data_IF_742816500455
#
_entry.id   IF_742816500455
#
_cell.length_a   1.000
_cell.length_b   1.000
_cell.length_c   1.000
_cell.angle_alpha   90.00
_cell.angle_beta   90.00
_cell.angle_gamma   90.00
#
_symmetry.space_group_name_H-M   'P 1'
#
loop_
_entity.id
_entity.type
_entity.pdbx_description
1 polymer ?
#
# COMPACT_ATOMS: atom_id res chain seq x y z
N UNK A 1 -3.63 -20.99 28.59
CA UNK A 1 -3.60 -20.83 27.43
C UNK A 1 -4.86 -19.95 26.97
N UNK A 2 -4.38 -18.50 27.61
CA UNK A 2 -5.17 -17.28 27.20
C UNK A 2 -5.89 -17.25 25.82
N UNK A 3 -6.58 -17.15 24.63
CA UNK A 3 -7.17 -16.58 23.80
C UNK A 3 -7.80 -15.34 23.74
N UNK A 4 -6.40 -14.19 23.88
CA UNK A 4 -6.92 -12.97 23.82
C UNK A 4 -7.78 -12.40 22.58
N UNK A 5 -9.39 -12.19 22.98
CA UNK A 5 -9.90 -12.22 22.25
C UNK A 5 -9.99 -10.14 21.47
N UNK A 6 -9.38 -10.76 20.36
CA UNK A 6 -9.25 -9.32 19.77
C UNK A 6 -10.93 -8.62 19.59
N UNK A 7 -11.04 -7.54 19.93
CA UNK A 7 -11.96 -6.39 19.76
C UNK A 7 -12.02 -6.02 18.55
N UNK A 8 -12.82 -7.05 17.75
CA UNK A 8 -12.80 -6.54 16.65
C UNK A 8 -14.09 -5.93 15.68
N UNK A 9 -13.81 -4.75 15.15
CA UNK A 9 -14.94 -4.15 14.45
C UNK A 9 -14.23 -5.30 13.33
N UNK A 10 -15.56 -5.97 12.21
CA UNK A 10 -15.45 -6.50 11.26
C UNK A 10 -14.71 -5.76 10.37
N UNK A 11 -14.03 -6.69 9.77
CA UNK A 11 -13.32 -5.91 8.36
C UNK A 11 -13.74 -5.62 7.20
N UNK A 12 -14.12 -4.36 6.68
CA UNK A 12 -14.61 -3.95 5.76
C UNK A 12 -15.17 -4.80 4.55
N UNK A 13 -15.69 -4.48 3.74
CA UNK A 13 -16.23 -5.47 2.93
C UNK A 13 -15.56 -5.29 1.67
N UNK A 14 -14.89 -4.21 1.44
CA UNK A 14 -13.14 -4.12 0.77
C UNK A 14 -12.74 -5.11 0.83
N UNK A 15 -12.54 -4.83 2.29
CA UNK A 15 -11.41 -6.01 3.05
C UNK A 15 -11.44 -7.43 2.94
N UNK A 16 -12.74 -7.57 3.05
CA UNK A 16 -12.95 -9.07 2.32
C UNK A 16 -12.70 -9.74 1.58
N UNK A 17 -13.09 -8.73 0.35
CA UNK A 17 -13.52 -8.88 -1.26
C UNK A 17 -11.73 -9.26 -1.26
N UNK A 18 -10.63 -7.96 -0.74
CA UNK A 18 -9.54 -8.64 -1.81
C UNK A 18 -9.12 -9.91 -0.23
N UNK A 19 -8.68 -10.14 1.08
CA UNK A 19 -8.36 -11.23 1.57
C UNK A 19 -9.12 -12.73 0.32
N UNK A 20 -10.26 -12.09 -0.09
CA UNK A 20 -10.43 -13.65 -0.84
C UNK A 20 -10.05 -14.03 -2.25
N UNK A 21 -9.29 -12.58 -2.62
CA UNK A 21 -8.43 -12.99 -4.11
C UNK A 21 -7.42 -12.76 -4.05
N UNK A 22 -6.64 -12.60 -2.83
CA UNK A 22 -5.32 -12.89 -2.45
C UNK A 22 -5.09 -13.98 -1.73
N UNK A 23 -6.39 -14.90 -1.11
CA UNK A 23 -6.36 -15.99 -0.68
C UNK A 23 -5.99 -16.23 0.68
N UNK A 24 -5.97 -15.11 1.69
CA UNK A 24 -5.50 -15.41 2.78
C UNK A 24 -5.42 -13.91 3.76
N UNK A 25 -5.88 -13.46 4.58
CA UNK A 25 -6.15 -12.75 5.58
C UNK A 25 -5.23 -11.26 5.45
N UNK A 26 -5.11 -10.56 5.69
CA UNK A 26 -4.20 -9.44 5.25
C UNK A 26 -3.85 -8.78 6.83
N UNK A 27 -2.37 -8.95 6.95
CA UNK A 27 -1.84 -9.13 8.09
C UNK A 27 -2.46 -7.53 8.74
N UNK A 28 -2.33 -7.00 9.93
CA UNK A 28 -3.14 -5.76 10.56
C UNK A 28 -1.71 -5.56 11.31
N UNK A 29 -0.44 -6.20 11.67
CA UNK A 29 0.33 -5.87 12.73
C UNK A 29 1.48 -4.89 11.75
N UNK A 30 1.26 -4.01 12.18
CA UNK A 30 2.44 -2.67 11.68
C UNK A 30 3.52 -2.91 11.93
N UNK A 31 4.41 -2.78 10.89
CA UNK A 31 5.92 -2.92 10.88
C UNK A 31 6.27 -1.23 11.94
N UNK A 32 7.34 -1.64 12.87
CA UNK A 32 7.89 -0.29 13.43
C UNK A 32 8.50 0.48 13.09
N UNK A 33 8.91 0.16 11.76
CA UNK A 33 9.98 1.49 10.79
C UNK A 33 8.82 1.47 9.47
N UNK A 34 7.92 1.15 9.17
CA UNK A 34 7.05 1.49 8.19
C UNK A 34 6.05 2.83 8.06
N UNK A 35 5.95 3.14 7.26
CA UNK A 35 4.88 4.37 6.85
C UNK A 35 3.79 4.26 7.73
N UNK A 36 3.46 5.04 8.44
CA UNK A 36 2.19 4.75 9.18
C UNK A 36 1.03 4.97 8.27
N UNK A 37 -0.09 4.12 8.40
CA UNK A 37 -1.48 4.72 8.00
C UNK A 37 -2.27 5.92 7.58
N UNK A 38 -2.48 6.60 6.54
CA UNK A 38 -3.10 8.16 6.69
C UNK A 38 -1.88 9.15 6.05
N UNK A 39 -0.33 8.25 6.20
CA UNK A 39 0.91 8.86 5.69
C UNK A 39 0.60 9.38 4.24
N UNK A 40 0.82 10.55 3.54
CA UNK A 40 1.06 11.25 2.31
C UNK A 40 2.33 10.47 1.61
N UNK A 41 1.79 10.21 0.06
CA UNK A 41 2.92 9.72 -0.57
C UNK A 41 2.80 10.10 -2.07
N UNK A 42 4.15 10.10 -2.58
CA UNK A 42 3.70 10.68 -4.34
C UNK A 42 4.49 8.77 -4.41
N UNK A 43 3.61 8.75 -5.32
CA UNK A 43 4.00 7.16 -6.56
C UNK A 43 4.59 8.12 -7.65
N UNK A 44 5.78 7.27 -7.15
CA UNK A 44 7.00 7.61 -8.37
C UNK A 44 7.52 6.44 -9.40
N UNK A 45 8.23 7.05 -10.63
CA UNK A 45 8.73 6.26 -11.37
C UNK A 45 9.71 5.36 -11.11
N UNK A 46 9.45 3.88 -11.80
CA UNK A 46 10.57 2.93 -11.60
C UNK A 46 12.18 3.43 -12.47
N UNK A 47 12.93 3.94 -11.79
CA UNK A 47 14.34 4.50 -12.39
C UNK A 47 15.00 3.31 -13.49
N UNK A 48 14.75 1.83 -13.31
CA UNK A 48 15.13 1.03 -14.20
C UNK A 48 14.14 0.61 -15.53
N UNK A 49 12.92 1.06 -15.13
CA UNK A 49 12.16 0.61 -16.14
C UNK A 49 10.60 1.54 -16.34
N UNK A 50 9.98 1.81 -17.67
CA UNK A 50 8.77 2.70 -17.38
C UNK A 50 8.07 2.78 -16.21
N UNK A 51 8.21 1.74 -15.41
CA UNK A 51 7.17 1.04 -14.14
C UNK A 51 6.03 0.98 -14.23
N UNK A 52 5.12 0.54 -13.85
CA UNK A 52 3.71 0.03 -13.40
C UNK A 52 2.87 1.52 -14.09
N UNK A 53 3.24 2.00 -13.71
CA UNK A 53 2.36 3.59 -13.50
C UNK A 53 2.62 4.54 -14.82
N UNK A 54 1.62 5.13 -15.49
CA UNK A 54 1.83 6.02 -16.48
C UNK A 54 2.42 7.33 -16.17
N UNK A 55 2.29 7.91 -14.60
CA UNK A 55 2.62 9.07 -14.53
C UNK A 55 3.25 8.72 -12.79
N UNK A 56 3.89 9.64 -12.30
CA UNK A 56 3.61 10.10 -11.39
C UNK A 56 2.44 10.78 -10.25
N UNK A 57 2.27 10.16 -8.95
CA UNK A 57 0.76 10.81 -8.51
C UNK A 57 0.84 11.15 -6.83
N UNK A 58 -0.08 11.32 -6.97
CA UNK A 58 -0.33 11.29 -5.23
C UNK A 58 -1.18 10.58 -4.59
N UNK A 59 -1.17 9.88 -3.38
CA UNK A 59 -2.06 8.80 -2.66
C UNK A 59 -1.96 9.35 -1.53
N UNK A 60 -2.41 7.95 -0.45
CA UNK A 60 -2.37 8.03 0.97
C UNK A 60 -2.43 6.82 1.32
N UNK A 61 -1.42 6.34 1.91
CA UNK A 61 -1.25 4.89 2.65
C UNK A 61 -2.82 4.44 3.69
N UNK A 62 -2.95 3.48 3.33
CA UNK A 62 -4.91 2.97 3.67
C UNK A 62 -4.63 1.75 4.56
N UNK A 63 -5.38 2.04 5.67
CA UNK A 63 -5.38 1.24 6.75
C UNK A 63 -6.06 -0.20 6.57
N UNK A 64 -6.25 -0.50 5.40
CA UNK A 64 -7.29 -1.98 4.89
C UNK A 64 -5.90 -3.10 5.47
N UNK A 65 -4.72 -3.00 5.28
CA UNK A 65 -3.76 -3.92 5.29
C UNK A 65 -2.45 -3.37 5.92
N UNK A 66 -1.73 -3.64 6.80
CA UNK A 66 -0.77 -3.85 7.37
C UNK A 66 0.69 -3.86 6.33
N UNK A 67 1.88 -3.24 5.77
CA UNK A 67 2.46 -3.37 4.73
C UNK A 67 3.24 -4.66 5.14
N UNK A 68 3.22 -5.46 3.48
CA UNK A 68 3.66 -6.93 3.54
C UNK A 68 4.81 -6.81 3.31
N UNK A 69 6.10 -7.78 3.44
CA UNK A 69 7.20 -8.29 2.87
C UNK A 69 6.87 -8.47 0.78
N UNK A 70 7.34 -7.71 0.36
CA UNK A 70 7.62 -8.06 -1.26
C UNK A 70 8.37 -9.70 -1.33
N UNK A 71 7.86 -10.47 -1.96
CA UNK A 71 8.22 -11.78 -1.81
C UNK A 71 8.05 -11.93 -3.35
N UNK A 72 9.54 -11.66 -3.40
CA UNK A 72 9.89 -11.83 -5.04
C UNK A 72 11.42 -11.58 -4.87
N UNK A 73 11.96 -12.42 -6.13
CA UNK A 73 13.46 -12.34 -6.21
C UNK A 73 14.38 -11.38 -6.27
N UNK A 74 13.81 -10.13 -6.75
CA UNK A 74 14.59 -9.15 -7.34
C UNK A 74 14.09 -8.06 -5.71
N UNK A 75 13.45 -8.47 -4.95
CA UNK A 75 12.84 -7.46 -4.23
C UNK A 75 14.23 -6.76 -3.03
N UNK A 76 14.20 -5.84 -3.10
CA UNK A 76 15.09 -5.34 -1.69
C UNK A 76 15.29 -6.01 -0.45
N UNK A 77 16.15 -6.40 0.42
CA UNK A 77 15.95 -6.74 1.70
C UNK A 77 15.49 -5.58 2.16
N UNK A 78 14.61 -6.32 2.96
CA UNK A 78 12.87 -5.81 3.78
C UNK A 78 12.29 -4.64 3.05
N UNK A 79 11.88 -5.64 1.76
CA UNK A 79 11.03 -4.03 1.07
C UNK A 79 9.57 -4.58 1.78
N UNK A 80 8.70 -3.48 1.81
CA UNK A 80 7.27 -3.82 2.18
C UNK A 80 6.35 -3.23 1.12
N UNK A 81 5.29 -3.52 0.76
CA UNK A 81 4.33 -3.10 -0.03
C UNK A 81 2.84 -2.77 0.40
N UNK A 82 2.86 -1.15 0.25
CA UNK A 82 1.88 -0.74 0.85
C UNK A 82 0.71 -0.55 0.32
N UNK A 83 -0.63 -0.68 0.61
CA UNK A 83 -1.90 -0.32 -0.33
C UNK A 83 -2.07 1.07 -0.11
N UNK A 84 -1.94 1.74 -0.55
CA UNK A 84 -2.27 3.25 -1.17
C UNK A 84 -3.49 3.75 -2.10
N UNK A 85 -3.87 4.34 -1.71
CA UNK A 85 -5.29 5.02 -2.01
C UNK A 85 -4.59 6.17 -2.78
N UNK A 86 -5.70 6.65 -4.30
CA UNK A 86 -5.21 7.52 -5.32
C UNK A 86 -6.07 8.69 -4.95
N UNK A 87 -5.32 9.58 -5.36
CA UNK A 87 -5.83 11.63 -4.86
C UNK A 87 -6.99 11.27 -6.04
N UNK A 88 -6.87 10.91 -7.18
CA UNK A 88 -7.28 11.04 -8.57
C UNK A 88 -7.17 9.37 -9.21
N UNK A 89 -8.21 8.94 -9.66
CA UNK A 89 -7.95 7.49 -10.81
C UNK A 89 -7.03 7.29 -11.74
N UNK A 90 -6.12 6.36 -11.93
CA UNK A 90 -5.03 6.39 -12.16
C UNK A 90 -4.61 5.40 -13.35
N UNK A 91 -4.32 5.26 -14.40
CA UNK A 91 -3.47 3.91 -15.48
C UNK A 91 -2.27 3.77 -15.30
N UNK A 92 -2.31 2.24 -15.59
CA UNK A 92 -0.99 1.34 -15.44
C UNK A 92 -0.38 1.97 -17.32
N UNK A 93 0.76 1.47 -17.51
CA UNK A 93 1.65 1.85 -18.44
C UNK A 93 0.76 0.76 -19.66
N UNK A 94 -0.05 0.20 -19.42
CA UNK A 94 -0.52 -0.80 -20.40
C UNK A 94 -1.76 0.09 -20.86
N UNK A 95 -2.63 1.09 -20.21
CA UNK A 95 -4.08 1.59 -20.31
C UNK A 95 -4.40 0.92 -19.34
N UNK A 96 -4.50 0.08 -18.38
CA UNK A 96 -5.43 -0.53 -17.79
C UNK A 96 -5.91 0.60 -16.40
N UNK A 97 -7.34 0.14 -16.39
CA UNK A 97 -7.99 1.19 -15.20
C UNK A 97 -9.17 1.90 -15.60
N UNK A 98 -9.62 2.66 -14.62
CA UNK A 98 -8.60 3.49 -13.95
C UNK A 98 -8.70 2.98 -12.92
N UNK A 99 -7.60 2.96 -11.66
CA UNK A 99 -7.32 2.44 -10.52
C UNK A 99 -7.18 3.75 -9.59
N UNK A 100 -8.22 2.98 -8.05
CA UNK A 100 -7.94 4.25 -7.43
C UNK A 100 -7.60 3.58 -5.81
N UNK A 101 -6.82 2.05 -6.18
CA UNK A 101 -6.04 1.56 -5.15
C UNK A 101 -5.30 0.78 -5.54
N UNK A 102 -3.89 0.35 -5.23
CA UNK A 102 -3.16 -0.66 -5.71
C UNK A 102 -2.28 -0.98 -4.06
N UNK A 103 -1.95 -2.09 -4.56
CA UNK A 103 -0.68 -2.44 -3.45
C UNK A 103 0.85 -2.41 -4.05
N UNK A 104 1.39 -1.21 -3.64
CA UNK A 104 2.87 -0.60 -4.20
C UNK A 104 4.32 -0.83 -3.53
N UNK A 105 5.13 -1.02 -3.95
CA UNK A 105 6.29 -1.70 -3.68
C UNK A 105 6.99 -0.25 -2.77
N UNK A 106 7.51 -0.57 -1.33
CA UNK A 106 7.89 1.23 -0.95
C UNK A 106 8.99 1.88 -1.72
N UNK A 107 9.72 1.03 -2.84
CA UNK A 107 10.50 1.67 -3.39
C UNK A 107 10.31 2.58 -3.82
N UNK A 108 8.83 2.45 -4.73
CA UNK A 108 8.32 3.15 -5.34
C UNK A 108 7.47 4.34 -4.59
N UNK A 109 7.57 4.56 -3.33
CA UNK A 109 6.70 5.61 -2.83
C UNK A 109 7.89 6.44 -1.71
N UNK A 110 7.50 8.27 -2.49
CA UNK A 110 8.41 9.02 -1.65
C UNK A 110 7.32 9.41 -0.56
N UNK A 111 7.54 9.35 0.56
CA UNK A 111 6.57 10.19 1.56
C UNK A 111 6.75 11.65 1.14
N UNK A 112 5.94 12.05 1.54
CA UNK A 112 5.65 13.64 1.54
C UNK A 112 6.10 14.35 3.23
N UNK A 113 6.25 15.45 2.93
CA UNK A 113 6.56 16.07 4.25
C UNK A 113 5.63 16.56 4.69
N UNK A 114 4.88 15.94 6.13
CA UNK A 114 4.09 16.33 7.01
C UNK A 114 4.00 17.94 7.17
N UNK A 115 2.84 18.85 6.34
CA UNK A 115 2.75 19.75 6.71
C UNK A 115 3.09 20.80 7.93
N UNK A 116 4.47 21.39 7.62
CA UNK A 116 4.69 22.78 9.08
C UNK A 116 3.60 22.69 9.71
N UNK A 117 3.31 22.65 10.84
CA UNK A 117 1.80 23.46 11.30
C UNK A 117 3.20 24.92 11.98
N UNK A 118 2.49 25.83 10.94
CA UNK A 118 3.57 27.04 11.83
C UNK A 118 2.48 27.54 12.69
#
# INVERSE_FOLDING_TARGET
MKKSAASGVPPSLDRQAVECVMGHPLSQEWPPDALPAGSRVTVVHDPEWDGPWRNEFLGTIDAQGAPEPVKHSRAHDGELAYWVVFDAPQFDCGGDGPYRKARIGGRHLRPEPAPRTA
#
